data_IF_512685491388
#
_entry.id   IF_512685491388
#
_cell.length_a   1.000
_cell.length_b   1.000
_cell.length_c   1.000
_cell.angle_alpha   90.00
_cell.angle_beta   90.00
_cell.angle_gamma   90.00
#
_symmetry.space_group_name_H-M   'P 1'
#
loop_
_entity.id
_entity.type
_entity.pdbx_description
1 polymer ?
2 non-polymer ?
3 water ?
#
# COMPACT_ATOMS: atom_id res chain seq x y z
N UNK A 21 10.32 14.79 -25.39
CA UNK A 21 10.80 14.94 -23.97
C UNK A 21 10.29 13.78 -23.11
N UNK A 22 11.19 13.17 -22.35
CA UNK A 22 10.87 12.00 -21.53
C UNK A 22 9.89 12.31 -20.40
N UNK A 23 10.03 13.49 -19.80
CA UNK A 23 9.13 13.94 -18.73
C UNK A 23 7.72 14.27 -19.22
N UNK A 24 7.57 14.41 -20.54
CA UNK A 24 6.29 14.76 -21.15
C UNK A 24 5.55 13.57 -21.77
N UNK A 25 5.99 12.36 -21.41
CA UNK A 25 5.31 11.12 -21.82
C UNK A 25 3.89 11.09 -21.26
N UNK A 26 2.95 10.58 -22.05
CA UNK A 26 1.54 10.54 -21.66
C UNK A 26 0.92 9.16 -21.80
N UNK A 27 -0.02 8.84 -20.91
CA UNK A 27 -0.71 7.55 -20.93
C UNK A 27 -2.23 7.74 -20.80
N UNK A 28 -2.98 6.75 -21.29
CA UNK A 28 -4.42 6.75 -21.18
C UNK A 28 -4.88 5.85 -20.03
N UNK A 29 -5.65 6.43 -19.12
CA UNK A 29 -6.22 5.69 -17.99
C UNK A 29 -7.74 5.78 -18.03
N UNK A 30 -8.40 4.63 -18.01
CA UNK A 30 -9.85 4.59 -18.01
C UNK A 30 -10.39 3.87 -16.78
N UNK A 31 -11.25 4.56 -16.03
CA UNK A 31 -11.97 3.92 -14.92
C UNK A 31 -13.22 3.26 -15.49
N UNK A 32 -13.30 1.94 -15.34
CA UNK A 32 -14.36 1.13 -15.92
C UNK A 32 -15.70 1.32 -15.18
N UNK A 33 -16.81 0.86 -15.78
CA UNK A 33 -18.15 1.06 -15.19
C UNK A 33 -18.26 0.60 -13.73
N UNK A 34 -17.60 -0.50 -13.38
CA UNK A 34 -17.60 -1.00 -12.01
C UNK A 34 -16.81 -0.11 -11.05
N UNK A 35 -15.78 0.56 -11.57
CA UNK A 35 -15.01 1.53 -10.80
C UNK A 35 -15.83 2.77 -10.46
N UNK A 36 -16.62 3.23 -11.43
CA UNK A 36 -17.53 4.36 -11.23
C UNK A 36 -18.65 3.97 -10.27
N UNK A 37 -19.25 2.80 -10.51
CA UNK A 37 -20.38 2.30 -9.70
C UNK A 37 -20.02 2.07 -8.23
N UNK A 38 -18.79 1.64 -7.97
CA UNK A 38 -18.36 1.34 -6.61
C UNK A 38 -17.67 2.53 -5.92
N UNK A 39 -17.78 3.71 -6.54
CA UNK A 39 -17.34 4.97 -5.94
C UNK A 39 -15.84 5.11 -5.74
N UNK A 40 -15.07 4.78 -6.78
CA UNK A 40 -13.61 4.76 -6.69
C UNK A 40 -12.92 5.85 -7.52
N UNK A 41 -13.70 6.70 -8.19
CA UNK A 41 -13.15 7.74 -9.06
C UNK A 41 -12.19 8.67 -8.31
N UNK A 42 -12.62 9.16 -7.16
CA UNK A 42 -11.81 10.05 -6.32
C UNK A 42 -10.52 9.43 -5.82
N UNK A 43 -10.61 8.21 -5.31
CA UNK A 43 -9.45 7.47 -4.80
C UNK A 43 -8.38 7.25 -5.86
N UNK A 44 -8.82 6.89 -7.08
CA UNK A 44 -7.93 6.61 -8.20
C UNK A 44 -7.16 7.87 -8.65
N UNK A 45 -7.87 8.97 -8.84
CA UNK A 45 -7.27 10.25 -9.22
C UNK A 45 -6.25 10.72 -8.17
N UNK A 46 -6.60 10.55 -6.90
CA UNK A 46 -5.73 10.88 -5.76
C UNK A 46 -4.38 10.14 -5.84
N UNK A 47 -4.41 8.87 -6.25
CA UNK A 47 -3.20 8.06 -6.41
C UNK A 47 -2.23 8.68 -7.42
N UNK A 48 -2.77 9.14 -8.54
CA UNK A 48 -1.95 9.75 -9.59
C UNK A 48 -1.49 11.16 -9.24
N UNK A 49 -2.35 11.93 -8.57
CA UNK A 49 -2.01 13.28 -8.11
C UNK A 49 -0.88 13.27 -7.10
N UNK A 50 -1.00 12.44 -6.07
CA UNK A 50 -0.01 12.36 -4.98
C UNK A 50 1.34 11.84 -5.47
N UNK A 51 1.33 11.06 -6.54
CA UNK A 51 2.54 10.51 -7.16
C UNK A 51 3.39 11.61 -7.81
N UNK A 52 2.72 12.63 -8.34
CA UNK A 52 3.41 13.74 -9.01
C UNK A 52 3.07 13.86 -10.48
N UNK A 53 2.27 12.93 -10.99
CA UNK A 53 1.82 12.97 -12.39
C UNK A 53 0.81 14.10 -12.62
N UNK A 54 0.85 14.67 -13.81
CA UNK A 54 0.02 15.83 -14.13
C UNK A 54 -1.19 15.44 -14.99
N UNK A 55 -2.36 15.93 -14.58
CA UNK A 55 -3.60 15.69 -15.31
C UNK A 55 -3.61 16.52 -16.59
N UNK A 56 -3.91 15.89 -17.72
CA UNK A 56 -4.01 16.60 -19.00
C UNK A 56 -5.40 16.47 -19.65
N UNK A 57 -6.05 15.33 -19.42
CA UNK A 57 -7.40 15.09 -19.93
C UNK A 57 -8.26 14.33 -18.93
N UNK A 58 -9.53 14.74 -18.82
CA UNK A 58 -10.49 14.11 -17.92
C UNK A 58 -11.90 14.25 -18.48
N UNK A 59 -12.61 13.13 -18.58
CA UNK A 59 -13.93 13.10 -19.22
C UNK A 59 -14.82 12.00 -18.64
N UNK A 60 -16.05 12.38 -18.30
CA UNK A 60 -17.08 11.43 -17.88
C UNK A 60 -18.00 11.16 -19.07
N UNK A 61 -18.11 9.89 -19.45
CA UNK A 61 -18.80 9.53 -20.69
C UNK A 61 -19.34 8.10 -20.68
N UNK A 62 -20.36 7.85 -21.49
CA UNK A 62 -20.75 6.49 -21.84
C UNK A 62 -20.16 6.16 -23.20
N UNK A 63 -19.25 5.19 -23.21
CA UNK A 63 -18.56 4.79 -24.45
C UNK A 63 -19.52 4.06 -25.39
N UNK A 64 -19.59 4.55 -26.63
CA UNK A 64 -20.44 3.94 -27.66
C UNK A 64 -19.87 2.60 -28.10
N UNK A 65 -20.74 1.76 -28.68
CA UNK A 65 -20.32 0.45 -29.19
C UNK A 65 -19.27 0.57 -30.29
N UNK A 66 -19.40 1.59 -31.13
CA UNK A 66 -18.44 1.86 -32.20
C UNK A 66 -17.03 2.16 -31.67
N UNK A 67 -16.96 2.96 -30.61
CA UNK A 67 -15.69 3.32 -29.98
C UNK A 67 -15.03 2.10 -29.32
N UNK A 68 -15.84 1.29 -28.64
CA UNK A 68 -15.35 0.12 -27.93
C UNK A 68 -14.87 -0.98 -28.87
N UNK A 69 -15.56 -1.13 -30.00
CA UNK A 69 -15.17 -2.09 -31.04
C UNK A 69 -13.81 -1.73 -31.65
N UNK A 70 -13.55 -0.43 -31.79
CA UNK A 70 -12.26 0.05 -32.28
C UNK A 70 -11.18 -0.03 -31.21
N UNK A 71 -11.55 0.18 -29.95
CA UNK A 71 -10.63 0.08 -28.82
C UNK A 71 -10.16 -1.36 -28.60
N UNK A 72 -11.08 -2.31 -28.73
CA UNK A 72 -10.77 -3.74 -28.59
C UNK A 72 -10.70 -4.44 -29.95
N UNK A 73 -10.19 -3.73 -30.95
CA UNK A 73 -10.16 -4.22 -32.34
C UNK A 73 -9.33 -5.49 -32.53
N UNK A 74 -8.27 -5.63 -31.73
CA UNK A 74 -7.39 -6.81 -31.78
C UNK A 74 -8.07 -8.09 -31.30
N UNK A 75 -9.24 -7.94 -30.67
CA UNK A 75 -9.96 -9.08 -30.09
C UNK A 75 -11.34 -9.30 -30.72
N UNK A 76 -11.57 -8.72 -31.90
CA UNK A 76 -12.89 -8.74 -32.52
C UNK A 76 -13.38 -10.13 -32.98
N UNK A 77 -12.44 -11.05 -33.21
CA UNK A 77 -12.77 -12.39 -33.66
C UNK A 77 -12.76 -13.42 -32.53
N UNK A 78 -12.42 -12.96 -31.33
CA UNK A 78 -12.42 -13.80 -30.12
C UNK A 78 -13.86 -13.97 -29.62
N UNK A 79 -14.18 -15.13 -29.00
CA UNK A 79 -15.56 -15.43 -28.59
C UNK A 79 -16.11 -14.59 -27.43
N UNK A 80 -15.24 -13.89 -26.71
CA UNK A 80 -15.65 -13.05 -25.59
C UNK A 80 -15.89 -11.59 -25.98
N UNK A 81 -15.68 -11.27 -27.25
CA UNK A 81 -15.75 -9.91 -27.77
C UNK A 81 -17.11 -9.24 -27.57
N UNK A 82 -18.17 -9.97 -27.88
CA UNK A 82 -19.54 -9.45 -27.75
C UNK A 82 -19.89 -9.06 -26.32
N UNK A 83 -19.54 -9.93 -25.37
CA UNK A 83 -19.80 -9.70 -23.95
C UNK A 83 -18.96 -8.57 -23.37
N UNK A 84 -17.72 -8.46 -23.84
CA UNK A 84 -16.79 -7.42 -23.40
C UNK A 84 -17.26 -6.02 -23.82
N UNK A 85 -17.64 -5.88 -25.09
CA UNK A 85 -18.16 -4.63 -25.63
C UNK A 85 -19.47 -4.24 -24.93
N UNK A 86 -20.36 -5.22 -24.75
CA UNK A 86 -21.65 -5.02 -24.09
C UNK A 86 -21.48 -4.50 -22.66
N UNK A 87 -20.55 -5.10 -21.92
CA UNK A 87 -20.31 -4.70 -20.54
C UNK A 87 -19.73 -3.29 -20.41
N UNK A 88 -18.72 -2.98 -21.23
CA UNK A 88 -18.08 -1.66 -21.22
C UNK A 88 -19.02 -0.54 -21.68
N UNK A 89 -20.16 -0.93 -22.25
CA UNK A 89 -21.18 -0.01 -22.73
C UNK A 89 -22.35 0.10 -21.74
N UNK A 90 -22.40 -0.82 -20.77
CA UNK A 90 -23.51 -0.92 -19.82
C UNK A 90 -23.52 0.17 -18.74
N UNK A 91 -22.42 0.89 -18.62
CA UNK A 91 -22.29 1.96 -17.63
C UNK A 91 -21.28 3.01 -18.04
N UNK A 92 -21.31 4.19 -17.38
CA UNK A 92 -20.38 5.27 -17.71
C UNK A 92 -18.95 5.00 -17.28
N UNK A 93 -18.00 5.57 -18.01
CA UNK A 93 -16.58 5.45 -17.71
C UNK A 93 -15.95 6.82 -17.47
N UNK A 94 -14.80 6.84 -16.80
CA UNK A 94 -14.00 8.05 -16.64
C UNK A 94 -12.72 7.90 -17.45
N UNK A 95 -12.65 8.63 -18.57
CA UNK A 95 -11.47 8.61 -19.43
C UNK A 95 -10.48 9.69 -19.00
N UNK A 96 -9.20 9.31 -18.91
CA UNK A 96 -8.17 10.22 -18.41
C UNK A 96 -6.88 10.14 -19.21
N UNK A 97 -6.16 11.27 -19.25
CA UNK A 97 -4.79 11.31 -19.76
C UNK A 97 -3.90 11.90 -18.67
N UNK A 98 -2.80 11.21 -18.38
CA UNK A 98 -1.84 11.66 -17.37
C UNK A 98 -0.45 11.82 -17.98
N UNK A 99 0.29 12.82 -17.52
CA UNK A 99 1.63 13.11 -18.05
C UNK A 99 2.71 12.98 -16.99
N UNK A 100 3.85 12.42 -17.39
CA UNK A 100 5.01 12.28 -16.50
C UNK A 100 6.07 11.32 -17.03
N UNK A 101 7.24 11.35 -16.39
CA UNK A 101 8.35 10.47 -16.75
C UNK A 101 7.95 9.01 -16.56
N UNK A 102 8.08 8.23 -17.64
CA UNK A 102 7.69 6.81 -17.67
C UNK A 102 6.29 6.52 -17.11
N UNK A 103 5.35 7.43 -17.38
CA UNK A 103 3.99 7.34 -16.85
C UNK A 103 3.23 6.08 -17.33
N UNK A 104 3.57 5.59 -18.51
CA UNK A 104 2.95 4.39 -19.06
C UNK A 104 3.30 3.16 -18.22
N UNK A 105 4.60 2.90 -18.08
CA UNK A 105 5.10 1.76 -17.31
C UNK A 105 4.78 1.88 -15.82
N UNK A 106 5.03 3.06 -15.25
CA UNK A 106 4.77 3.32 -13.83
C UNK A 106 3.28 3.28 -13.51
N UNK A 107 2.46 3.82 -14.43
CA UNK A 107 1.01 3.77 -14.30
C UNK A 107 0.49 2.34 -14.18
N UNK A 108 1.03 1.45 -15.00
CA UNK A 108 0.68 0.02 -14.98
C UNK A 108 1.08 -0.64 -13.66
N UNK A 109 2.22 -0.23 -13.09
CA UNK A 109 2.66 -0.70 -11.79
C UNK A 109 1.71 -0.22 -10.68
N UNK A 110 1.29 1.04 -10.78
CA UNK A 110 0.36 1.64 -9.83
C UNK A 110 -1.02 0.97 -9.85
N UNK A 111 -1.44 0.57 -11.04
CA UNK A 111 -2.69 -0.16 -11.23
C UNK A 111 -2.60 -1.58 -10.67
N UNK A 112 -1.42 -2.19 -10.80
CA UNK A 112 -1.23 -3.59 -10.45
C UNK A 112 -1.54 -4.48 -11.64
N UNK A 113 -1.30 -5.78 -11.48
CA UNK A 113 -1.56 -6.76 -12.55
C UNK A 113 -3.01 -6.70 -13.01
N UNK A 114 -3.22 -6.92 -14.31
CA UNK A 114 -4.55 -6.87 -14.92
C UNK A 114 -5.53 -7.80 -14.20
N UNK A 115 -5.07 -9.00 -13.88
CA UNK A 115 -5.82 -9.92 -13.03
C UNK A 115 -5.63 -9.53 -11.56
N UNK A 116 -6.71 -9.04 -10.91
CA UNK A 116 -6.65 -8.55 -9.52
C UNK A 116 -6.15 -9.58 -8.52
N UNK A 117 -6.32 -10.87 -8.84
CA UNK A 117 -5.83 -11.96 -8.00
C UNK A 117 -4.31 -11.93 -7.84
N UNK A 118 -3.62 -11.43 -8.87
CA UNK A 118 -2.16 -11.33 -8.84
C UNK A 118 -1.67 -9.92 -8.46
N UNK A 119 -2.60 -8.98 -8.33
CA UNK A 119 -2.28 -7.60 -7.95
C UNK A 119 -1.87 -7.52 -6.48
N UNK A 120 -0.80 -6.78 -6.21
CA UNK A 120 -0.25 -6.64 -4.86
C UNK A 120 -0.99 -5.57 -4.05
N UNK A 121 -1.08 -5.76 -2.73
CA UNK A 121 -1.60 -4.71 -1.84
C UNK A 121 -0.81 -3.41 -2.00
N UNK A 122 -1.51 -2.28 -2.04
CA UNK A 122 -0.88 -0.99 -2.29
C UNK A 122 -1.18 -0.48 -3.70
N UNK A 123 -1.47 -1.39 -4.62
CA UNK A 123 -1.88 -1.04 -5.97
C UNK A 123 -3.39 -0.82 -6.02
N UNK A 124 -3.87 -0.16 -7.07
CA UNK A 124 -5.28 0.16 -7.23
C UNK A 124 -6.16 -1.11 -7.27
N UNK A 125 -5.83 -2.04 -8.16
CA UNK A 125 -6.57 -3.31 -8.27
C UNK A 125 -6.38 -4.19 -7.04
N UNK A 126 -5.16 -4.17 -6.48
CA UNK A 126 -4.85 -4.94 -5.27
C UNK A 126 -5.69 -4.53 -4.07
N UNK A 127 -5.93 -3.23 -3.93
CA UNK A 127 -6.70 -2.71 -2.81
C UNK A 127 -8.21 -2.74 -3.00
N UNK A 128 -8.67 -2.61 -4.24
CA UNK A 128 -10.07 -2.26 -4.50
C UNK A 128 -10.96 -3.24 -5.29
N UNK A 129 -10.39 -4.29 -5.88
CA UNK A 129 -11.20 -5.26 -6.64
C UNK A 129 -10.68 -6.70 -6.56
N UNK A 130 -11.49 -7.65 -7.06
CA UNK A 130 -11.26 -9.08 -6.84
C UNK A 130 -11.09 -9.90 -8.13
N UNK A 131 -12.04 -9.75 -9.05
CA UNK A 131 -12.13 -10.60 -10.25
C UNK A 131 -11.72 -9.85 -11.51
N UNK A 132 -11.04 -10.55 -12.43
CA UNK A 132 -10.52 -9.94 -13.66
C UNK A 132 -11.62 -9.37 -14.57
N UNK A 133 -12.79 -10.00 -14.57
CA UNK A 133 -13.94 -9.52 -15.32
C UNK A 133 -14.50 -8.20 -14.79
N UNK A 134 -14.16 -7.89 -13.54
CA UNK A 134 -14.53 -6.63 -12.92
C UNK A 134 -13.29 -5.99 -12.28
N UNK A 135 -12.34 -5.59 -13.12
CA UNK A 135 -11.06 -5.08 -12.64
C UNK A 135 -10.94 -3.54 -12.65
N UNK A 136 -12.09 -2.88 -12.54
CA UNK A 136 -12.24 -1.43 -12.30
C UNK A 136 -11.50 -0.41 -13.18
N UNK A 137 -10.37 -0.81 -13.78
CA UNK A 137 -9.47 0.15 -14.41
C UNK A 137 -8.70 -0.42 -15.60
N UNK A 138 -8.31 0.47 -16.52
CA UNK A 138 -7.42 0.15 -17.63
C UNK A 138 -6.33 1.20 -17.77
N UNK A 139 -5.14 0.75 -18.15
CA UNK A 139 -4.03 1.65 -18.49
C UNK A 139 -3.31 1.15 -19.73
N UNK A 140 -2.80 2.09 -20.52
CA UNK A 140 -2.04 1.76 -21.74
C UNK A 140 -0.85 0.86 -21.41
N UNK A 141 -0.64 -0.17 -22.22
CA UNK A 141 0.44 -1.14 -21.96
C UNK A 141 1.78 -0.72 -22.57
N UNK A 142 1.74 0.26 -23.47
CA UNK A 142 2.95 0.77 -24.13
C UNK A 142 2.73 2.21 -24.60
N UNK A 143 3.82 2.88 -24.97
CA UNK A 143 3.77 4.24 -25.54
C UNK A 143 2.99 4.23 -26.86
N UNK A 144 3.18 3.17 -27.65
CA UNK A 144 2.48 2.98 -28.91
C UNK A 144 0.96 2.90 -28.70
N UNK A 145 0.55 2.08 -27.74
CA UNK A 145 -0.87 1.94 -27.38
C UNK A 145 -1.43 3.23 -26.79
N UNK A 146 -0.61 3.93 -26.02
CA UNK A 146 -1.00 5.21 -25.42
C UNK A 146 -1.38 6.24 -26.47
N UNK A 147 -0.52 6.41 -27.47
CA UNK A 147 -0.77 7.34 -28.58
C UNK A 147 -2.06 7.00 -29.32
N UNK A 148 -2.27 5.70 -29.55
CA UNK A 148 -3.48 5.21 -30.23
C UNK A 148 -4.74 5.44 -29.38
N UNK A 149 -4.66 5.14 -28.09
CA UNK A 149 -5.80 5.26 -27.18
C UNK A 149 -6.18 6.71 -26.87
N UNK A 150 -5.19 7.58 -26.70
CA UNK A 150 -5.42 9.00 -26.46
C UNK A 150 -6.11 9.65 -27.66
N UNK A 151 -5.61 9.33 -28.86
CA UNK A 151 -6.19 9.85 -30.11
C UNK A 151 -7.60 9.36 -30.37
N UNK A 152 -7.91 8.14 -29.92
CA UNK A 152 -9.23 7.54 -30.10
C UNK A 152 -10.26 8.10 -29.11
N UNK A 153 -9.89 8.18 -27.84
CA UNK A 153 -10.82 8.60 -26.78
C UNK A 153 -10.94 10.11 -26.63
N UNK A 154 -9.87 10.84 -26.96
CA UNK A 154 -9.83 12.30 -26.79
C UNK A 154 -9.62 13.04 -28.09
N UNK A 155 -10.24 14.22 -28.19
CA UNK A 155 -9.93 15.18 -29.24
C UNK A 155 -8.75 16.04 -28.78
N UNK A 156 -7.88 16.46 -29.72
CA UNK A 156 -6.67 17.24 -29.37
C UNK A 156 -6.94 18.46 -28.48
N UNK A 157 -8.05 19.16 -28.73
CA UNK A 157 -8.39 20.37 -27.98
C UNK A 157 -8.96 20.10 -26.58
N UNK A 158 -9.25 18.84 -26.29
CA UNK A 158 -9.70 18.41 -24.96
C UNK A 158 -8.52 18.19 -24.01
N UNK A 159 -7.31 18.17 -24.56
CA UNK A 159 -6.08 17.98 -23.79
C UNK A 159 -5.52 19.34 -23.38
N UNK A 160 -5.38 19.55 -22.07
CA UNK A 160 -4.96 20.84 -21.53
C UNK A 160 -3.49 20.85 -21.12
N UNK A 161 -2.77 21.88 -21.54
CA UNK A 161 -1.36 22.04 -21.19
C UNK A 161 -1.16 23.15 -20.15
N UNK A 162 -0.45 22.80 -19.08
CA UNK A 162 -0.07 23.76 -18.03
C UNK A 162 1.13 23.22 -17.26
N UNK A 163 1.78 24.12 -16.52
CA UNK A 163 2.94 23.76 -15.72
C UNK A 163 2.57 23.71 -14.24
N UNK A 164 2.86 22.58 -13.60
CA UNK A 164 2.64 22.41 -12.17
C UNK A 164 3.57 23.32 -11.38
N UNK A 165 3.04 23.92 -10.30
CA UNK A 165 3.81 24.78 -9.42
C UNK A 165 4.93 24.02 -8.70
N UNK A 166 4.81 22.69 -8.67
CA UNK A 166 5.78 21.82 -8.01
C UNK A 166 6.74 21.13 -8.98
N UNK A 167 6.74 21.56 -10.24
CA UNK A 167 7.55 20.93 -11.30
C UNK A 167 9.03 20.79 -10.93
N UNK A 168 9.62 21.86 -10.41
CA UNK A 168 11.04 21.88 -10.05
C UNK A 168 11.39 20.98 -8.86
N UNK A 169 10.38 20.63 -8.06
CA UNK A 169 10.56 19.73 -6.93
C UNK A 169 10.21 18.28 -7.25
N UNK A 170 9.57 18.06 -8.40
CA UNK A 170 9.29 16.71 -8.90
C UNK A 170 10.39 16.26 -9.87
N UNK A 171 10.85 17.18 -10.71
CA UNK A 171 11.88 16.88 -11.71
C UNK A 171 13.12 17.75 -11.56
N UNK A 172 14.28 17.17 -11.87
CA UNK A 172 15.54 17.90 -11.89
C UNK A 172 15.53 18.95 -13.01
N UNK B 19 -25.70 -16.48 -8.70
CA UNK B 19 -24.53 -16.56 -7.78
C UNK B 19 -23.72 -17.83 -8.01
N UNK B 20 -22.41 -17.67 -8.19
CA UNK B 20 -21.49 -18.78 -8.40
C UNK B 20 -20.91 -19.25 -7.07
N UNK B 21 -20.84 -20.56 -6.88
CA UNK B 21 -20.33 -21.16 -5.65
C UNK B 21 -18.87 -20.78 -5.37
N UNK B 22 -18.08 -20.65 -6.44
CA UNK B 22 -16.67 -20.25 -6.34
C UNK B 22 -16.50 -18.89 -5.68
N UNK B 23 -17.43 -17.97 -5.95
CA UNK B 23 -17.41 -16.64 -5.37
C UNK B 23 -17.93 -16.60 -3.93
N UNK B 24 -18.32 -17.76 -3.40
CA UNK B 24 -18.89 -17.86 -2.06
C UNK B 24 -17.98 -18.54 -1.04
N UNK B 25 -16.69 -18.65 -1.38
CA UNK B 25 -15.68 -19.17 -0.46
C UNK B 25 -15.61 -18.33 0.82
N UNK B 26 -15.29 -18.96 1.94
CA UNK B 26 -15.26 -18.29 3.24
C UNK B 26 -13.89 -18.46 3.90
N UNK B 27 -13.47 -17.45 4.66
CA UNK B 27 -12.23 -17.52 5.44
C UNK B 27 -12.43 -16.97 6.86
N UNK B 28 -11.58 -17.43 7.78
CA UNK B 28 -11.60 -16.95 9.15
C UNK B 28 -10.46 -15.97 9.37
N UNK B 29 -10.81 -14.74 9.78
CA UNK B 29 -9.84 -13.70 10.11
C UNK B 29 -10.03 -13.28 11.57
N UNK B 30 -8.94 -13.27 12.33
CA UNK B 30 -9.01 -12.87 13.74
C UNK B 30 -8.02 -11.75 14.04
N UNK B 31 -8.53 -10.66 14.61
CA UNK B 31 -7.68 -9.58 15.10
C UNK B 31 -7.24 -9.93 16.52
N UNK B 32 -5.93 -10.06 16.71
CA UNK B 32 -5.35 -10.48 17.98
C UNK B 32 -5.41 -9.38 19.04
N UNK B 33 -5.16 -9.72 20.33
CA UNK B 33 -5.28 -8.74 21.41
C UNK B 33 -4.48 -7.47 21.21
N UNK B 34 -3.29 -7.58 20.62
CA UNK B 34 -2.46 -6.41 20.33
C UNK B 34 -3.06 -5.51 19.24
N UNK B 35 -3.75 -6.13 18.28
CA UNK B 35 -4.44 -5.38 17.22
C UNK B 35 -5.60 -4.58 17.76
N UNK B 36 -6.33 -5.16 18.71
CA UNK B 36 -7.43 -4.49 19.40
C UNK B 36 -6.89 -3.34 20.27
N UNK B 37 -5.84 -3.65 21.06
CA UNK B 37 -5.21 -2.68 21.95
C UNK B 37 -4.68 -1.45 21.24
N UNK B 38 -4.12 -1.65 20.05
CA UNK B 38 -3.49 -0.57 19.29
C UNK B 38 -4.44 0.14 18.32
N UNK B 39 -5.73 -0.16 18.44
CA UNK B 39 -6.78 0.54 17.69
C UNK B 39 -6.78 0.31 16.19
N UNK B 40 -6.65 -0.95 15.78
CA UNK B 40 -6.55 -1.30 14.36
C UNK B 40 -7.79 -2.02 13.82
N UNK B 41 -8.81 -2.18 14.66
CA UNK B 41 -10.02 -2.92 14.29
C UNK B 41 -10.72 -2.31 13.07
N UNK B 42 -11.02 -1.02 13.13
CA UNK B 42 -11.67 -0.31 12.04
C UNK B 42 -10.90 -0.32 10.73
N UNK B 43 -9.59 -0.06 10.83
CA UNK B 43 -8.71 -0.05 9.67
C UNK B 43 -8.66 -1.40 8.95
N UNK B 44 -8.58 -2.48 9.73
CA UNK B 44 -8.53 -3.84 9.18
C UNK B 44 -9.83 -4.21 8.45
N UNK B 45 -10.97 -3.93 9.07
CA UNK B 45 -12.29 -4.19 8.47
C UNK B 45 -12.48 -3.39 7.18
N UNK B 46 -12.02 -2.13 7.20
CA UNK B 46 -12.09 -1.23 6.05
C UNK B 46 -11.39 -1.83 4.82
N UNK B 47 -10.22 -2.43 5.04
CA UNK B 47 -9.42 -3.01 3.96
C UNK B 47 -10.12 -4.17 3.27
N UNK B 48 -10.83 -5.00 4.05
CA UNK B 48 -11.62 -6.09 3.49
C UNK B 48 -12.87 -5.57 2.79
N UNK B 49 -13.49 -4.54 3.36
CA UNK B 49 -14.68 -3.91 2.76
C UNK B 49 -14.38 -3.24 1.43
N UNK B 50 -13.33 -2.43 1.39
CA UNK B 50 -12.96 -1.68 0.18
C UNK B 50 -12.51 -2.60 -0.96
N UNK B 51 -12.02 -3.79 -0.59
CA UNK B 51 -11.57 -4.80 -1.54
C UNK B 51 -12.74 -5.39 -2.31
N UNK B 52 -13.88 -5.54 -1.64
CA UNK B 52 -15.08 -6.10 -2.23
C UNK B 52 -15.57 -7.38 -1.56
N UNK B 53 -14.83 -7.85 -0.56
CA UNK B 53 -15.22 -9.01 0.22
C UNK B 53 -16.40 -8.69 1.13
N UNK B 54 -17.25 -9.68 1.36
CA UNK B 54 -18.49 -9.49 2.12
C UNK B 54 -18.39 -10.03 3.54
N UNK B 55 -18.89 -9.24 4.49
CA UNK B 55 -18.89 -9.62 5.90
C UNK B 55 -19.94 -10.72 6.15
N UNK B 56 -19.52 -11.80 6.81
CA UNK B 56 -20.41 -12.91 7.14
C UNK B 56 -20.56 -13.07 8.65
N UNK B 57 -19.44 -13.04 9.37
CA UNK B 57 -19.42 -13.16 10.82
C UNK B 57 -18.53 -12.12 11.47
N UNK B 58 -18.96 -11.61 12.62
CA UNK B 58 -18.20 -10.61 13.38
C UNK B 58 -18.62 -10.62 14.84
N UNK B 59 -17.66 -10.84 15.73
CA UNK B 59 -17.91 -10.77 17.18
C UNK B 59 -16.68 -10.40 18.01
N UNK B 60 -16.93 -9.66 19.09
CA UNK B 60 -15.92 -9.24 20.04
C UNK B 60 -15.98 -10.17 21.24
N UNK B 61 -14.84 -10.79 21.57
CA UNK B 61 -14.82 -11.87 22.56
C UNK B 61 -13.46 -12.04 23.24
N UNK B 62 -13.49 -12.54 24.47
CA UNK B 62 -12.30 -13.05 25.12
C UNK B 62 -12.28 -14.56 24.91
N UNK B 63 -11.34 -15.04 24.11
CA UNK B 63 -11.22 -16.45 23.78
C UNK B 63 -10.82 -17.28 25.00
N UNK B 64 -11.63 -18.28 25.33
CA UNK B 64 -11.38 -19.15 26.48
C UNK B 64 -10.16 -20.04 26.24
N UNK B 65 -9.56 -20.51 27.34
CA UNK B 65 -8.39 -21.38 27.27
C UNK B 65 -8.69 -22.68 26.49
N UNK B 66 -9.87 -23.24 26.69
CA UNK B 66 -10.31 -24.44 25.98
C UNK B 66 -10.37 -24.23 24.48
N UNK B 67 -10.92 -23.09 24.05
CA UNK B 67 -11.03 -22.75 22.64
C UNK B 67 -9.65 -22.59 22.00
N UNK B 68 -8.74 -21.92 22.70
CA UNK B 68 -7.38 -21.67 22.23
C UNK B 68 -6.53 -22.93 22.17
N UNK B 69 -6.74 -23.85 23.11
CA UNK B 69 -6.06 -25.14 23.12
C UNK B 69 -6.46 -26.01 21.93
N UNK B 70 -7.74 -25.91 21.54
CA UNK B 70 -8.26 -26.64 20.39
C UNK B 70 -7.83 -25.97 19.07
N UNK B 71 -7.73 -24.64 19.08
CA UNK B 71 -7.29 -23.88 17.91
C UNK B 71 -5.81 -24.11 17.61
N UNK B 72 -4.99 -24.14 18.65
CA UNK B 72 -3.56 -24.42 18.52
C UNK B 72 -3.25 -25.87 18.91
N UNK B 73 -4.10 -26.80 18.49
CA UNK B 73 -3.97 -28.22 18.85
C UNK B 73 -2.71 -28.87 18.25
N UNK B 74 -2.26 -28.37 17.11
CA UNK B 74 -1.07 -28.88 16.44
C UNK B 74 0.22 -28.46 17.14
N UNK B 75 0.12 -27.50 18.05
CA UNK B 75 1.29 -26.94 18.74
C UNK B 75 1.31 -27.26 20.24
N UNK B 76 0.51 -28.25 20.65
CA UNK B 76 0.34 -28.59 22.07
C UNK B 76 1.59 -29.11 22.78
N UNK B 77 2.49 -29.74 22.01
CA UNK B 77 3.70 -30.35 22.57
C UNK B 77 4.91 -29.42 22.51
N UNK B 78 4.72 -28.23 21.96
CA UNK B 78 5.79 -27.25 21.80
C UNK B 78 6.10 -26.56 23.13
N UNK B 79 7.38 -26.15 23.35
CA UNK B 79 7.83 -25.60 24.63
C UNK B 79 7.16 -24.28 25.05
N UNK B 80 6.73 -23.49 24.07
CA UNK B 80 6.10 -22.19 24.36
C UNK B 80 4.60 -22.19 24.12
N UNK B 81 3.97 -23.36 24.27
CA UNK B 81 2.52 -23.51 24.11
C UNK B 81 1.75 -22.87 25.26
N UNK B 82 2.29 -22.98 26.48
CA UNK B 82 1.68 -22.41 27.67
C UNK B 82 1.60 -20.89 27.62
N UNK B 83 2.66 -20.27 27.10
CA UNK B 83 2.73 -18.81 26.96
C UNK B 83 1.84 -18.28 25.84
N UNK B 84 1.72 -19.06 24.77
CA UNK B 84 0.91 -18.69 23.61
C UNK B 84 -0.58 -18.65 23.95
N UNK B 85 -1.05 -19.65 24.69
CA UNK B 85 -2.44 -19.73 25.14
C UNK B 85 -2.73 -18.63 26.17
N UNK B 86 -1.78 -18.39 27.06
CA UNK B 86 -1.90 -17.38 28.11
C UNK B 86 -2.00 -15.97 27.51
N UNK B 87 -1.17 -15.67 26.52
CA UNK B 87 -1.18 -14.36 25.86
C UNK B 87 -2.46 -14.11 25.07
N UNK B 88 -2.88 -15.10 24.28
CA UNK B 88 -4.09 -14.99 23.46
C UNK B 88 -5.36 -14.93 24.31
N UNK B 89 -5.22 -15.25 25.60
CA UNK B 89 -6.33 -15.20 26.56
C UNK B 89 -6.32 -13.90 27.37
N UNK B 90 -5.17 -13.22 27.39
CA UNK B 90 -4.98 -12.01 28.20
C UNK B 90 -5.82 -10.81 27.76
N UNK B 91 -6.10 -10.75 26.45
CA UNK B 91 -6.89 -9.65 25.89
C UNK B 91 -7.97 -10.13 24.94
N UNK B 92 -8.97 -9.27 24.65
CA UNK B 92 -10.06 -9.62 23.74
C UNK B 92 -9.62 -9.69 22.28
N UNK B 93 -10.35 -10.47 21.49
CA UNK B 93 -10.08 -10.60 20.06
C UNK B 93 -11.31 -10.25 19.23
N UNK B 94 -11.10 -9.92 17.96
CA UNK B 94 -12.19 -9.73 17.02
C UNK B 94 -12.19 -10.90 16.03
N UNK B 95 -13.19 -11.77 16.15
CA UNK B 95 -13.34 -12.92 15.27
C UNK B 95 -14.22 -12.56 14.08
N UNK B 96 -13.77 -12.91 12.88
CA UNK B 96 -14.47 -12.53 11.65
C UNK B 96 -14.55 -13.66 10.63
N UNK B 97 -15.62 -13.64 9.83
CA UNK B 97 -15.73 -14.50 8.66
C UNK B 97 -16.04 -13.60 7.45
N UNK B 98 -15.21 -13.71 6.41
CA UNK B 98 -15.38 -12.94 5.18
C UNK B 98 -15.62 -13.87 3.99
N UNK B 99 -16.42 -13.41 3.03
CA UNK B 99 -16.78 -14.19 1.87
C UNK B 99 -16.38 -13.52 0.55
N UNK B 100 -15.89 -14.33 -0.38
CA UNK B 100 -15.52 -13.85 -1.70
C UNK B 100 -14.74 -14.87 -2.50
N UNK B 101 -14.49 -14.57 -3.77
CA UNK B 101 -13.66 -15.42 -4.62
C UNK B 101 -12.25 -15.49 -4.06
N UNK B 102 -11.80 -16.70 -3.76
CA UNK B 102 -10.48 -16.97 -3.18
C UNK B 102 -10.10 -16.09 -1.97
N UNK B 103 -11.05 -15.90 -1.05
CA UNK B 103 -10.82 -15.11 0.18
C UNK B 103 -9.66 -15.61 1.01
N UNK B 104 -9.52 -16.93 1.12
CA UNK B 104 -8.48 -17.55 1.91
C UNK B 104 -7.10 -17.12 1.41
N UNK B 105 -6.84 -17.39 0.14
CA UNK B 105 -5.54 -17.09 -0.49
C UNK B 105 -5.23 -15.59 -0.50
N UNK B 106 -6.16 -14.78 -1.01
CA UNK B 106 -5.94 -13.35 -1.15
C UNK B 106 -5.98 -12.63 0.19
N UNK B 107 -6.78 -13.15 1.11
CA UNK B 107 -6.79 -12.67 2.50
C UNK B 107 -5.42 -12.75 3.13
N UNK B 108 -4.72 -13.87 2.90
CA UNK B 108 -3.35 -14.05 3.38
C UNK B 108 -2.40 -13.04 2.74
N UNK B 109 -2.60 -12.77 1.45
CA UNK B 109 -1.82 -11.76 0.72
C UNK B 109 -2.04 -10.36 1.31
N UNK B 110 -3.30 -10.04 1.60
CA UNK B 110 -3.67 -8.74 2.20
C UNK B 110 -3.09 -8.57 3.61
N UNK B 111 -3.02 -9.68 4.35
CA UNK B 111 -2.44 -9.68 5.69
C UNK B 111 -0.93 -9.52 5.66
N UNK B 112 -0.30 -10.05 4.62
CA UNK B 112 1.15 -10.10 4.51
C UNK B 112 1.71 -11.34 5.17
N UNK B 113 3.03 -11.52 5.10
CA UNK B 113 3.71 -12.66 5.68
C UNK B 113 3.51 -12.72 7.20
N UNK B 114 3.40 -13.92 7.74
CA UNK B 114 3.17 -14.14 9.18
C UNK B 114 4.20 -13.40 10.03
N UNK B 115 5.48 -13.53 9.65
CA UNK B 115 6.55 -12.73 10.25
C UNK B 115 6.53 -11.34 9.63
N UNK B 116 6.25 -10.30 10.45
CA UNK B 116 6.12 -8.91 9.98
C UNK B 116 7.40 -8.34 9.38
N UNK B 117 8.54 -8.93 9.72
CA UNK B 117 9.83 -8.52 9.15
C UNK B 117 9.88 -8.73 7.64
N UNK B 118 9.16 -9.76 7.17
CA UNK B 118 9.10 -10.09 5.74
C UNK B 118 7.84 -9.55 5.05
N UNK B 119 6.97 -8.90 5.81
CA UNK B 119 5.73 -8.34 5.28
C UNK B 119 5.99 -7.05 4.51
N UNK B 120 5.32 -6.91 3.37
CA UNK B 120 5.54 -5.77 2.47
C UNK B 120 4.64 -4.59 2.83
N UNK B 121 5.13 -3.35 2.60
CA UNK B 121 4.28 -2.17 2.77
C UNK B 121 3.04 -2.27 1.88
N UNK B 122 1.90 -1.86 2.42
CA UNK B 122 0.62 -2.03 1.73
C UNK B 122 -0.21 -3.14 2.36
N UNK B 123 0.47 -4.12 2.96
CA UNK B 123 -0.21 -5.20 3.68
C UNK B 123 -0.51 -4.75 5.11
N UNK B 124 -1.39 -5.47 5.79
CA UNK B 124 -1.80 -5.14 7.16
C UNK B 124 -0.63 -5.22 8.15
N UNK B 125 0.10 -6.33 8.13
CA UNK B 125 1.27 -6.51 9.00
C UNK B 125 2.44 -5.61 8.59
N UNK B 126 2.59 -5.41 7.28
CA UNK B 126 3.64 -4.53 6.75
C UNK B 126 3.49 -3.09 7.18
N UNK B 127 2.25 -2.63 7.28
CA UNK B 127 1.96 -1.25 7.65
C UNK B 127 1.89 -1.01 9.15
N UNK B 128 1.51 -2.03 9.92
CA UNK B 128 1.08 -1.79 11.31
C UNK B 128 1.80 -2.51 12.46
N UNK B 129 2.65 -3.49 12.17
CA UNK B 129 3.37 -4.21 13.25
C UNK B 129 4.81 -4.57 12.89
N UNK B 130 5.56 -5.04 13.90
CA UNK B 130 7.01 -5.23 13.79
C UNK B 130 7.47 -6.66 14.10
N UNK B 131 6.99 -7.22 15.21
CA UNK B 131 7.50 -8.49 15.71
C UNK B 131 6.50 -9.64 15.54
N UNK B 132 7.03 -10.84 15.29
CA UNK B 132 6.21 -12.03 15.03
C UNK B 132 5.31 -12.44 16.20
N UNK B 133 5.80 -12.21 17.43
CA UNK B 133 5.03 -12.50 18.64
C UNK B 133 3.88 -11.53 18.87
N UNK B 134 3.96 -10.37 18.22
CA UNK B 134 2.90 -9.37 18.24
C UNK B 134 2.53 -8.98 16.80
N UNK B 135 1.97 -9.93 16.07
CA UNK B 135 1.67 -9.73 14.65
C UNK B 135 0.19 -9.40 14.34
N UNK B 136 -0.48 -8.83 15.35
CA UNK B 136 -1.83 -8.22 15.26
C UNK B 136 -3.01 -9.01 14.68
N UNK B 137 -2.73 -10.01 13.84
CA UNK B 137 -3.78 -10.64 13.04
C UNK B 137 -3.49 -12.10 12.67
N UNK B 138 -4.55 -12.87 12.42
CA UNK B 138 -4.46 -14.22 11.88
C UNK B 138 -5.47 -14.44 10.76
N UNK B 139 -5.07 -15.23 9.76
CA UNK B 139 -5.97 -15.66 8.69
C UNK B 139 -5.74 -17.12 8.33
N UNK B 140 -6.81 -17.82 7.99
CA UNK B 140 -6.75 -19.24 7.60
C UNK B 140 -5.74 -19.46 6.48
N UNK B 141 -4.89 -20.47 6.63
CA UNK B 141 -3.84 -20.75 5.65
C UNK B 141 -4.33 -21.56 4.44
N UNK B 142 -5.50 -22.18 4.58
CA UNK B 142 -6.09 -23.01 3.53
C UNK B 142 -7.61 -23.08 3.68
N UNK B 143 -8.28 -23.57 2.65
CA UNK B 143 -9.73 -23.77 2.67
C UNK B 143 -10.12 -24.77 3.76
N UNK B 144 -9.35 -25.86 3.85
CA UNK B 144 -9.53 -26.88 4.89
C UNK B 144 -9.43 -26.28 6.30
N UNK B 145 -8.42 -25.43 6.51
CA UNK B 145 -8.25 -24.72 7.77
C UNK B 145 -9.41 -23.75 8.04
N UNK B 146 -9.88 -23.10 6.98
CA UNK B 146 -11.01 -22.17 7.08
C UNK B 146 -12.28 -22.87 7.57
N UNK B 147 -12.58 -24.02 6.99
CA UNK B 147 -13.74 -24.83 7.39
C UNK B 147 -13.68 -25.17 8.88
N UNK B 148 -12.50 -25.62 9.33
CA UNK B 148 -12.27 -25.98 10.73
C UNK B 148 -12.38 -24.77 11.66
N UNK B 149 -11.71 -23.67 11.30
CA UNK B 149 -11.66 -22.47 12.14
C UNK B 149 -13.02 -21.77 12.29
N UNK B 150 -13.77 -21.69 11.19
CA UNK B 150 -15.11 -21.08 11.21
C UNK B 150 -16.06 -21.90 12.09
N UNK B 151 -16.01 -23.22 11.94
CA UNK B 151 -16.84 -24.13 12.74
C UNK B 151 -16.52 -24.10 14.21
N UNK B 152 -15.24 -23.92 14.53
CA UNK B 152 -14.78 -23.87 15.92
C UNK B 152 -15.14 -22.54 16.61
N UNK B 153 -14.90 -21.43 15.92
CA UNK B 153 -15.10 -20.10 16.48
C UNK B 153 -16.54 -19.61 16.43
N UNK B 154 -17.27 -20.01 15.39
CA UNK B 154 -18.64 -19.54 15.16
C UNK B 154 -19.67 -20.66 15.20
N UNK B 155 -20.85 -20.35 15.75
CA UNK B 155 -22.02 -21.19 15.60
C UNK B 155 -22.69 -20.85 14.27
N UNK B 156 -23.33 -21.84 13.62
CA UNK B 156 -23.98 -21.62 12.31
C UNK B 156 -24.97 -20.45 12.30
N UNK B 157 -25.62 -20.19 13.43
CA UNK B 157 -26.60 -19.11 13.55
C UNK B 157 -25.95 -17.72 13.52
N UNK B 158 -24.68 -17.66 13.93
CA UNK B 158 -23.94 -16.39 13.99
C UNK B 158 -23.48 -15.91 12.60
N UNK B 159 -23.53 -16.81 11.62
CA UNK B 159 -23.16 -16.48 10.24
C UNK B 159 -24.38 -15.94 9.50
N UNK B 160 -24.26 -14.71 8.98
CA UNK B 160 -25.37 -14.03 8.32
C UNK B 160 -25.16 -13.99 6.81
N UNK B 161 -26.15 -14.48 6.07
CA UNK B 161 -26.12 -14.47 4.60
C UNK B 161 -26.95 -13.32 4.04
N UNK B 162 -26.31 -12.47 3.25
CA UNK B 162 -26.99 -11.38 2.54
C UNK B 162 -26.36 -11.12 1.19
N UNK B 163 -27.08 -10.42 0.33
CA UNK B 163 -26.61 -10.09 -1.02
C UNK B 163 -26.16 -8.64 -1.07
N UNK B 164 -24.91 -8.44 -1.48
CA UNK B 164 -24.34 -7.09 -1.64
C UNK B 164 -24.96 -6.40 -2.83
N UNK B 165 -25.32 -5.12 -2.64
CA UNK B 165 -25.89 -4.31 -3.71
C UNK B 165 -24.91 -4.10 -4.88
N UNK B 166 -23.63 -4.32 -4.61
CA UNK B 166 -22.58 -4.14 -5.61
C UNK B 166 -22.12 -5.45 -6.27
N UNK B 167 -22.81 -6.56 -5.97
CA UNK B 167 -22.41 -7.89 -6.44
C UNK B 167 -22.18 -7.99 -7.95
N UNK B 168 -23.09 -7.40 -8.73
CA UNK B 168 -22.99 -7.39 -10.19
C UNK B 168 -21.78 -6.63 -10.73
N UNK B 169 -21.23 -5.76 -9.88
CA UNK B 169 -20.07 -4.94 -10.25
C UNK B 169 -18.76 -5.46 -9.64
N UNK B 170 -18.86 -6.51 -8.82
CA UNK B 170 -17.69 -7.18 -8.26
C UNK B 170 -17.43 -8.51 -8.99
N UNK B 171 -18.50 -9.21 -9.35
CA UNK B 171 -18.42 -10.46 -10.08
C UNK B 171 -19.30 -10.45 -11.32
N UNK B 172 -18.78 -11.01 -12.42
CA UNK B 172 -19.57 -11.14 -13.65
C UNK B 172 -20.54 -12.30 -13.57
N UNK C 21 18.45 -5.36 23.63
CA UNK C 21 19.18 -4.31 22.87
C UNK C 21 18.72 -4.26 21.41
N UNK C 22 18.28 -5.41 20.88
CA UNK C 22 17.85 -5.54 19.50
C UNK C 22 16.65 -4.65 19.17
N UNK C 23 15.74 -4.51 20.13
CA UNK C 23 14.57 -3.64 19.98
C UNK C 23 14.91 -2.16 20.11
N UNK C 24 16.14 -1.86 20.54
CA UNK C 24 16.58 -0.49 20.75
C UNK C 24 17.44 0.05 19.62
N UNK C 25 17.45 -0.67 18.49
CA UNK C 25 18.16 -0.22 17.29
C UNK C 25 17.58 1.11 16.80
N UNK C 26 18.44 1.98 16.30
CA UNK C 26 18.05 3.30 15.83
C UNK C 26 18.52 3.59 14.41
N UNK C 27 17.71 4.34 13.67
CA UNK C 27 18.06 4.75 12.30
C UNK C 27 17.82 6.24 12.07
N UNK C 28 18.55 6.80 11.10
CA UNK C 28 18.37 8.19 10.72
C UNK C 28 17.52 8.29 9.45
N UNK C 29 16.48 9.12 9.52
CA UNK C 29 15.60 9.37 8.38
C UNK C 29 15.52 10.87 8.13
N UNK C 30 15.78 11.28 6.89
CA UNK C 30 15.70 12.69 6.52
C UNK C 30 14.68 12.91 5.40
N UNK C 31 13.75 13.84 5.64
CA UNK C 31 12.83 14.29 4.60
C UNK C 31 13.52 15.40 3.82
N UNK C 32 13.76 15.12 2.53
CA UNK C 32 14.51 16.01 1.65
C UNK C 32 13.71 17.28 1.31
N UNK C 33 14.38 18.32 0.77
CA UNK C 33 13.71 19.60 0.51
C UNK C 33 12.44 19.50 -0.33
N UNK C 34 12.41 18.57 -1.29
CA UNK C 34 11.23 18.34 -2.11
C UNK C 34 10.10 17.66 -1.35
N UNK C 35 10.45 16.86 -0.34
CA UNK C 35 9.46 16.25 0.56
C UNK C 35 8.73 17.30 1.37
N UNK C 36 9.49 18.28 1.88
CA UNK C 36 8.93 19.40 2.64
C UNK C 36 8.07 20.30 1.75
N UNK C 37 8.60 20.65 0.58
CA UNK C 37 7.91 21.53 -0.37
C UNK C 37 6.57 20.97 -0.85
N UNK C 38 6.52 19.66 -1.04
CA UNK C 38 5.31 19.00 -1.56
C UNK C 38 4.37 18.53 -0.46
N UNK C 39 4.61 18.97 0.78
CA UNK C 39 3.72 18.74 1.90
C UNK C 39 3.56 17.30 2.36
N UNK C 40 4.69 16.60 2.50
CA UNK C 40 4.66 15.18 2.83
C UNK C 40 5.22 14.84 4.22
N UNK C 41 5.51 15.87 5.02
CA UNK C 41 6.10 15.68 6.34
C UNK C 41 5.20 14.85 7.27
N UNK C 42 3.93 15.27 7.39
CA UNK C 42 2.94 14.57 8.20
C UNK C 42 2.68 13.14 7.76
N UNK C 43 2.52 12.96 6.45
CA UNK C 43 2.29 11.62 5.87
C UNK C 43 3.41 10.64 6.18
N UNK C 44 4.64 11.12 6.05
CA UNK C 44 5.84 10.30 6.29
C UNK C 44 5.99 9.91 7.77
N UNK C 45 5.78 10.86 8.67
CA UNK C 45 5.83 10.60 10.12
C UNK C 45 4.73 9.61 10.53
N UNK C 46 3.54 9.75 9.95
CA UNK C 46 2.43 8.84 10.20
C UNK C 46 2.78 7.38 9.86
N UNK C 47 3.50 7.18 8.75
CA UNK C 47 3.93 5.85 8.31
C UNK C 47 4.76 5.13 9.39
N UNK C 48 5.67 5.86 10.01
CA UNK C 48 6.54 5.30 11.05
C UNK C 48 5.82 5.12 12.38
N UNK C 49 4.93 6.06 12.70
CA UNK C 49 4.12 5.98 13.93
C UNK C 49 3.20 4.77 13.95
N UNK C 50 2.45 4.58 12.86
CA UNK C 50 1.47 3.49 12.76
C UNK C 50 2.12 2.10 12.71
N UNK C 51 3.38 2.06 12.27
CA UNK C 51 4.17 0.83 12.19
C UNK C 51 4.54 0.33 13.60
N UNK C 52 4.74 1.26 14.51
CA UNK C 52 5.09 0.93 15.90
C UNK C 52 6.47 1.39 16.31
N UNK C 53 7.17 2.08 15.41
CA UNK C 53 8.47 2.64 15.71
C UNK C 53 8.34 3.88 16.60
N UNK C 54 9.34 4.08 17.46
CA UNK C 54 9.32 5.17 18.42
C UNK C 54 10.15 6.36 17.96
N UNK C 55 9.56 7.55 18.02
CA UNK C 55 10.25 8.80 17.69
C UNK C 55 11.29 9.10 18.77
N UNK C 56 12.53 9.36 18.34
CA UNK C 56 13.63 9.69 19.25
C UNK C 56 14.12 11.12 19.04
N UNK C 57 14.33 11.50 17.79
CA UNK C 57 14.77 12.84 17.43
C UNK C 57 13.99 13.39 16.25
N UNK C 58 13.74 14.69 16.28
CA UNK C 58 13.00 15.38 15.21
C UNK C 58 13.35 16.86 15.23
N UNK C 59 13.80 17.38 14.08
CA UNK C 59 14.04 18.82 13.93
C UNK C 59 13.96 19.33 12.49
N UNK C 60 13.44 20.54 12.36
CA UNK C 60 13.31 21.23 11.08
C UNK C 60 14.49 22.20 10.94
N UNK C 61 15.27 22.03 9.87
CA UNK C 61 16.54 22.74 9.72
C UNK C 61 16.98 22.91 8.27
N UNK C 62 17.78 23.95 8.04
CA UNK C 62 18.51 24.07 6.78
C UNK C 62 19.93 23.56 7.01
N UNK C 63 20.26 22.47 6.32
CA UNK C 63 21.56 21.81 6.48
C UNK C 63 22.67 22.60 5.81
N UNK C 64 23.76 22.85 6.54
CA UNK C 64 24.91 23.57 6.02
C UNK C 64 25.68 22.70 5.03
N UNK C 65 26.50 23.35 4.20
CA UNK C 65 27.31 22.66 3.19
C UNK C 65 28.30 21.68 3.84
N UNK C 66 28.91 22.10 4.95
CA UNK C 66 29.87 21.27 5.69
C UNK C 66 29.24 19.98 6.20
N UNK C 67 28.01 20.09 6.73
CA UNK C 67 27.27 18.93 7.23
C UNK C 67 26.92 17.96 6.10
N UNK C 68 26.49 18.49 4.97
CA UNK C 68 26.09 17.68 3.82
C UNK C 68 27.27 16.98 3.17
N UNK C 69 28.39 17.69 3.04
CA UNK C 69 29.64 17.12 2.52
C UNK C 69 30.11 15.94 3.38
N UNK C 70 29.98 16.07 4.69
CA UNK C 70 30.34 15.00 5.63
C UNK C 70 29.34 13.85 5.59
N UNK C 71 28.06 14.17 5.38
CA UNK C 71 27.02 13.17 5.25
C UNK C 71 27.22 12.31 4.00
N UNK C 72 27.66 12.94 2.92
CA UNK C 72 27.89 12.25 1.64
C UNK C 72 29.38 12.04 1.33
N UNK C 73 30.18 11.75 2.36
CA UNK C 73 31.64 11.56 2.19
C UNK C 73 32.01 10.45 1.21
N UNK C 74 31.23 9.36 1.22
CA UNK C 74 31.48 8.21 0.36
C UNK C 74 31.21 8.51 -1.12
N UNK C 75 30.65 9.70 -1.40
CA UNK C 75 30.30 10.10 -2.75
C UNK C 75 31.03 11.38 -3.19
N UNK C 76 32.09 11.73 -2.48
CA UNK C 76 32.81 12.99 -2.73
C UNK C 76 33.54 13.05 -4.08
N UNK C 77 33.92 11.89 -4.60
CA UNK C 77 34.65 11.80 -5.87
C UNK C 77 33.72 11.52 -7.05
N UNK C 78 32.41 11.51 -6.78
CA UNK C 78 31.40 11.29 -7.81
C UNK C 78 31.10 12.59 -8.58
N UNK C 79 30.74 12.47 -9.87
CA UNK C 79 30.46 13.64 -10.70
C UNK C 79 29.22 14.45 -10.28
N UNK C 80 28.32 13.83 -9.52
CA UNK C 80 27.10 14.51 -9.06
C UNK C 80 27.25 15.28 -7.75
N UNK C 81 28.33 14.99 -7.02
CA UNK C 81 28.53 15.47 -5.65
C UNK C 81 28.18 16.94 -5.40
N UNK C 82 28.72 17.83 -6.24
CA UNK C 82 28.52 19.27 -6.05
C UNK C 82 27.06 19.71 -6.19
N UNK C 83 26.39 19.21 -7.23
CA UNK C 83 24.98 19.51 -7.47
C UNK C 83 24.06 18.86 -6.47
N UNK C 84 24.44 17.67 -6.02
CA UNK C 84 23.70 16.92 -5.00
C UNK C 84 23.71 17.65 -3.66
N UNK C 85 24.88 18.14 -3.26
CA UNK C 85 25.05 18.91 -2.02
C UNK C 85 24.31 20.25 -2.09
N UNK C 86 24.44 20.93 -3.22
CA UNK C 86 23.79 22.23 -3.45
C UNK C 86 22.26 22.13 -3.37
N UNK C 87 21.72 21.02 -3.89
CA UNK C 87 20.28 20.79 -3.88
C UNK C 87 19.75 20.48 -2.47
N UNK C 88 20.46 19.62 -1.74
CA UNK C 88 20.10 19.30 -0.36
C UNK C 88 20.23 20.54 0.55
N UNK C 89 20.89 21.57 0.04
CA UNK C 89 21.07 22.84 0.73
C UNK C 89 20.05 23.88 0.28
N UNK C 90 19.42 23.64 -0.88
CA UNK C 90 18.50 24.61 -1.50
C UNK C 90 17.22 24.86 -0.71
N UNK C 91 16.85 23.90 0.13
CA UNK C 91 15.66 24.02 0.97
C UNK C 91 15.83 23.32 2.31
N UNK C 92 14.97 23.66 3.29
CA UNK C 92 15.02 23.02 4.61
C UNK C 92 14.67 21.54 4.56
N UNK C 93 15.24 20.79 5.50
CA UNK C 93 14.99 19.36 5.65
C UNK C 93 14.42 19.03 7.03
N UNK C 94 13.79 17.87 7.15
CA UNK C 94 13.35 17.35 8.45
C UNK C 94 14.23 16.16 8.83
N UNK C 95 15.08 16.35 9.84
CA UNK C 95 15.96 15.29 10.33
C UNK C 95 15.27 14.51 11.45
N UNK C 96 15.30 13.18 11.36
CA UNK C 96 14.60 12.32 12.29
C UNK C 96 15.43 11.13 12.77
N UNK C 97 15.16 10.67 13.98
CA UNK C 97 15.70 9.42 14.50
C UNK C 97 14.55 8.56 15.01
N UNK C 98 14.48 7.32 14.51
CA UNK C 98 13.45 6.37 14.91
C UNK C 98 14.06 5.13 15.54
N UNK C 99 13.37 4.57 16.54
CA UNK C 99 13.84 3.39 17.26
C UNK C 99 12.89 2.20 17.12
N UNK C 100 13.47 1.01 16.97
CA UNK C 100 12.69 -0.23 16.90
C UNK C 100 13.53 -1.41 16.43
N UNK C 101 12.97 -2.61 16.59
CA UNK C 101 13.62 -3.84 16.12
C UNK C 101 13.79 -3.78 14.60
N UNK C 102 15.04 -3.98 14.15
CA UNK C 102 15.41 -3.90 12.74
C UNK C 102 14.89 -2.65 12.01
N UNK C 103 14.94 -1.51 12.70
CA UNK C 103 14.43 -0.24 12.15
C UNK C 103 15.23 0.25 10.93
N UNK C 104 16.51 -0.08 10.89
CA UNK C 104 17.36 0.28 9.75
C UNK C 104 16.90 -0.45 8.49
N UNK C 105 16.82 -1.78 8.57
CA UNK C 105 16.43 -2.62 7.44
C UNK C 105 14.99 -2.39 7.00
N UNK C 106 14.05 -2.47 7.94
CA UNK C 106 12.62 -2.31 7.62
C UNK C 106 12.27 -0.87 7.24
N UNK C 107 13.01 0.09 7.80
CA UNK C 107 12.87 1.50 7.41
C UNK C 107 13.15 1.71 5.93
N UNK C 108 14.20 1.06 5.43
CA UNK C 108 14.55 1.10 4.01
C UNK C 108 13.47 0.47 3.14
N UNK C 109 12.86 -0.61 3.63
CA UNK C 109 11.75 -1.27 2.95
C UNK C 109 10.53 -0.35 2.87
N UNK C 110 10.26 0.36 3.97
CA UNK C 110 9.14 1.31 4.04
C UNK C 110 9.33 2.50 3.09
N UNK C 111 10.57 2.95 2.96
CA UNK C 111 10.92 4.03 2.04
C UNK C 111 10.82 3.57 0.58
N UNK C 112 11.20 2.32 0.33
CA UNK C 112 11.25 1.78 -1.03
C UNK C 112 12.62 1.96 -1.64
N UNK C 113 12.78 1.51 -2.88
CA UNK C 113 14.05 1.59 -3.59
C UNK C 113 14.49 3.04 -3.78
N UNK C 114 15.80 3.27 -3.77
CA UNK C 114 16.38 4.61 -3.94
C UNK C 114 15.82 5.29 -5.20
N UNK C 115 15.76 4.54 -6.29
CA UNK C 115 15.11 4.99 -7.52
C UNK C 115 13.61 4.73 -7.44
N UNK C 116 12.79 5.80 -7.46
CA UNK C 116 11.33 5.73 -7.34
C UNK C 116 10.65 4.88 -8.41
N UNK C 117 11.30 4.74 -9.56
CA UNK C 117 10.80 3.90 -10.66
C UNK C 117 10.76 2.43 -10.25
N UNK C 118 11.69 2.03 -9.39
CA UNK C 118 11.78 0.66 -8.90
C UNK C 118 11.05 0.46 -7.57
N UNK C 119 10.58 1.57 -6.99
CA UNK C 119 9.84 1.54 -5.73
C UNK C 119 8.42 1.03 -5.94
N UNK C 120 7.99 0.13 -5.05
CA UNK C 120 6.68 -0.50 -5.15
C UNK C 120 5.58 0.41 -4.55
N UNK C 121 4.35 0.33 -5.09
CA UNK C 121 3.22 1.00 -4.45
C UNK C 121 3.04 0.49 -3.02
N UNK C 122 2.76 1.42 -2.09
CA UNK C 122 2.70 1.09 -0.68
C UNK C 122 3.90 1.67 0.08
N UNK C 123 5.02 1.83 -0.63
CA UNK C 123 6.21 2.47 -0.06
C UNK C 123 6.10 3.99 -0.20
N UNK C 124 6.90 4.71 0.58
CA UNK C 124 6.89 6.18 0.58
C UNK C 124 7.26 6.76 -0.80
N UNK C 125 8.36 6.29 -1.37
CA UNK C 125 8.81 6.76 -2.68
C UNK C 125 7.89 6.26 -3.81
N UNK C 126 7.40 5.03 -3.66
CA UNK C 126 6.49 4.43 -4.63
C UNK C 126 5.18 5.17 -4.77
N UNK C 127 4.67 5.69 -3.65
CA UNK C 127 3.40 6.41 -3.63
C UNK C 127 3.52 7.88 -4.01
N UNK C 128 4.64 8.52 -3.65
CA UNK C 128 4.70 9.98 -3.63
C UNK C 128 5.70 10.70 -4.56
N UNK C 129 6.59 9.98 -5.23
CA UNK C 129 7.57 10.64 -6.12
C UNK C 129 7.92 9.86 -7.39
N UNK C 130 8.65 10.51 -8.30
CA UNK C 130 8.91 9.97 -9.64
C UNK C 130 10.39 9.79 -9.97
N UNK C 131 11.18 10.84 -9.77
CA UNK C 131 12.58 10.87 -10.20
C UNK C 131 13.58 10.65 -9.07
N UNK C 132 14.69 9.98 -9.38
CA UNK C 132 15.73 9.64 -8.41
C UNK C 132 16.39 10.88 -7.76
N UNK C 133 16.58 11.94 -8.55
CA UNK C 133 17.15 13.19 -8.06
C UNK C 133 16.19 13.99 -7.21
N UNK C 134 14.92 13.60 -7.22
CA UNK C 134 13.88 14.19 -6.38
C UNK C 134 13.12 13.07 -5.69
N UNK C 135 13.81 12.31 -4.84
CA UNK C 135 13.24 11.12 -4.19
C UNK C 135 12.82 11.33 -2.73
N UNK C 136 12.45 12.57 -2.42
CA UNK C 136 11.79 13.01 -1.16
C UNK C 136 12.39 12.65 0.20
N UNK C 137 13.15 11.56 0.27
CA UNK C 137 13.53 10.97 1.55
C UNK C 137 14.87 10.22 1.52
N UNK C 138 15.55 10.20 2.67
CA UNK C 138 16.75 9.41 2.87
C UNK C 138 16.62 8.54 4.11
N UNK C 139 17.19 7.34 4.06
CA UNK C 139 17.27 6.45 5.21
C UNK C 139 18.61 5.74 5.27
N UNK C 140 19.12 5.55 6.49
CA UNK C 140 20.41 4.87 6.70
C UNK C 140 20.40 3.46 6.10
N UNK C 141 21.47 3.10 5.41
CA UNK C 141 21.55 1.81 4.72
C UNK C 141 22.09 0.67 5.60
N UNK C 142 22.70 1.04 6.73
CA UNK C 142 23.27 0.06 7.66
C UNK C 142 23.27 0.60 9.10
N UNK C 143 23.50 -0.30 10.06
CA UNK C 143 23.62 0.07 11.47
C UNK C 143 24.83 1.01 11.68
N UNK C 144 25.93 0.71 11.00
CA UNK C 144 27.14 1.52 11.05
C UNK C 144 26.90 2.93 10.52
N UNK C 145 26.21 3.02 9.37
CA UNK C 145 25.84 4.29 8.77
C UNK C 145 24.87 5.08 9.65
N UNK C 146 23.93 4.37 10.27
CA UNK C 146 22.96 4.98 11.17
C UNK C 146 23.63 5.68 12.34
N UNK C 147 24.56 5.00 12.99
CA UNK C 147 25.30 5.55 14.13
C UNK C 147 26.10 6.80 13.75
N UNK C 148 26.73 6.75 12.58
CA UNK C 148 27.48 7.89 12.05
C UNK C 148 26.55 9.07 11.74
N UNK C 149 25.43 8.78 11.07
CA UNK C 149 24.47 9.81 10.66
C UNK C 149 23.76 10.47 11.85
N UNK C 150 23.33 9.66 12.82
CA UNK C 150 22.68 10.18 14.03
C UNK C 150 23.61 11.15 14.77
N UNK C 151 24.85 10.74 14.99
CA UNK C 151 25.86 11.56 15.66
C UNK C 151 26.24 12.81 14.89
N UNK C 152 26.10 12.77 13.57
CA UNK C 152 26.42 13.90 12.71
C UNK C 152 25.35 14.97 12.76
N UNK C 153 24.09 14.55 12.68
CA UNK C 153 22.95 15.46 12.61
C UNK C 153 22.42 15.89 13.97
N UNK C 154 22.57 15.03 14.98
CA UNK C 154 21.99 15.27 16.30
C UNK C 154 23.03 15.31 17.42
N UNK C 155 22.85 16.26 18.33
CA UNK C 155 23.57 16.25 19.60
C UNK C 155 22.89 15.25 20.53
N UNK C 156 23.66 14.60 21.44
CA UNK C 156 23.10 13.59 22.35
C UNK C 156 21.90 14.07 23.18
N UNK C 157 21.89 15.36 23.51
CA UNK C 157 20.82 15.95 24.35
C UNK C 157 19.51 16.11 23.57
N UNK C 158 19.59 16.08 22.25
CA UNK C 158 18.41 16.24 21.39
C UNK C 158 17.64 14.93 21.22
N UNK C 159 18.25 13.82 21.59
CA UNK C 159 17.62 12.50 21.50
C UNK C 159 16.87 12.20 22.80
N UNK C 160 15.56 11.99 22.68
CA UNK C 160 14.69 11.82 23.84
C UNK C 160 14.37 10.36 24.11
N UNK C 161 14.56 9.94 25.36
CA UNK C 161 14.23 8.58 25.80
C UNK C 161 12.92 8.56 26.59
N UNK C 162 12.00 7.71 26.14
CA UNK C 162 10.73 7.46 26.83
C UNK C 162 10.21 6.08 26.43
N UNK C 163 9.24 5.59 27.20
CA UNK C 163 8.63 4.29 26.93
C UNK C 163 7.22 4.49 26.40
N UNK C 164 6.95 3.88 25.23
CA UNK C 164 5.62 3.91 24.64
C UNK C 164 4.64 3.13 25.50
N UNK C 165 3.42 3.67 25.62
CA UNK C 165 2.36 3.02 26.40
C UNK C 165 1.94 1.68 25.78
N UNK C 166 2.28 1.48 24.50
CA UNK C 166 1.94 0.26 23.77
C UNK C 166 3.10 -0.72 23.61
N UNK C 167 4.19 -0.49 24.35
CA UNK C 167 5.42 -1.30 24.25
C UNK C 167 5.17 -2.81 24.40
N UNK C 168 4.37 -3.19 25.38
CA UNK C 168 4.07 -4.60 25.65
C UNK C 168 3.20 -5.27 24.58
N UNK C 169 2.55 -4.45 23.76
CA UNK C 169 1.70 -4.94 22.68
C UNK C 169 2.41 -4.89 21.32
N UNK C 170 3.58 -4.26 21.29
CA UNK C 170 4.42 -4.25 20.09
C UNK C 170 5.54 -5.29 20.19
N UNK C 171 6.08 -5.47 21.40
CA UNK C 171 7.17 -6.42 21.63
C UNK C 171 6.85 -7.42 22.75
N UNK C 172 7.33 -8.65 22.59
CA UNK C 172 7.23 -9.69 23.62
C UNK C 172 8.05 -9.35 24.85
X LIG D 1 -0.48 -18.78 10.63
X LIG D 1 0.62 -18.67 9.61
X LIG D 1 0.08 -19.30 11.92
X LIG D 1 -1.08 -17.41 10.87
X LIG D 1 -1.55 -19.72 10.11
X LIG E 1 -1.80 3.58 21.17
X LIG E 1 -2.02 2.64 20.01
X LIG E 1 -0.32 3.80 21.38
X LIG E 1 -2.47 4.91 20.88
X LIG E 1 -2.41 2.99 22.42
#
# INVERSE_FOLDING_TARGET
MGSSHHHHHHSSGLVPRGSHMANCERTFIAIKPDGVQRGLVGEIIKRFEQKGFRLVGLKFMQASEDLLKEHYVDLKDRPFFAGLVKYMHSGPVVAMVWEGLNVVKTGRVMLGETNPADSKPGTIRGDFCIQVGRNIIHGSDSVESAEKEIGLWFHPEELVDYTSCAQNWIYE
MGSSHHHHHHSSGLVPRGSHMANCERTFIAIKPDGVQRGLVGEIIKRFEQKGFRLVGLKFMQASEDLLKEHYVDLKDRPFFAGLVKYMHSGPVVAMVWEGLNVVKTGRVMLGETNPADSKPGTIRGDFCIQVGRNIIHGSDSVESAEKEIGLWFHPEELVDYTSCAQNWIYE
MGSSHHHHHHSSGLVPRGSHMANCERTFIAIKPDGVQRGLVGEIIKRFEQKGFRLVGLKFMQASEDLLKEHYVDLKDRPFFAGLVKYMHSGPVVAMVWEGLNVVKTGRVMLGETNPADSKPGTIRGDFCIQVGRNIIHGSDSVESAEKEIGLWFHPEELVDYTSCAQNWIYE
PO4 P O1 O2 O3 O4
PO4 P O1 O2 O3 O4
#
